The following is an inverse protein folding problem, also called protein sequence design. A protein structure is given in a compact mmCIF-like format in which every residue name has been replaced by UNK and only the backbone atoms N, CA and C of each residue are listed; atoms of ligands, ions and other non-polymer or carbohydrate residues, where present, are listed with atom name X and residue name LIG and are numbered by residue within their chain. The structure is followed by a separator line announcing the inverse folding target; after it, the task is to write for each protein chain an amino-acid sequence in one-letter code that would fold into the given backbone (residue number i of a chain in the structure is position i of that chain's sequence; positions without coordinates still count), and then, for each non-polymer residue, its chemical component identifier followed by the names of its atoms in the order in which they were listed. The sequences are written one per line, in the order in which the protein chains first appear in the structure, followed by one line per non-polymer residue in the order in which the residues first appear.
data_IF_820247331457
#
_entry.id   IF_820247331457
#
_cell.length_a   1.000
_cell.length_b   1.000
_cell.length_c   1.000
_cell.angle_alpha   90.00
_cell.angle_beta   90.00
_cell.angle_gamma   90.00
#
_symmetry.space_group_name_H-M   'P 1'
#
loop_
_entity.id
_entity.type
_entity.pdbx_description
1 polymer ?
#
# COMPACT_ATOMS: atom_id res chain seq x y z
N UNK A 1 20.79 -23.32 -9.94
CA UNK A 1 20.93 -21.99 -9.86
C UNK A 1 19.69 -21.39 -10.37
N UNK A 2 18.79 -21.79 -11.28
CA UNK A 2 17.21 -20.80 -11.63
C UNK A 2 16.15 -20.95 -10.57
N UNK A 3 16.47 -21.96 -9.55
CA UNK A 3 14.49 -22.01 -8.91
C UNK A 3 14.92 -20.78 -7.35
N UNK A 4 16.64 -21.01 -7.50
CA UNK A 4 16.80 -20.01 -6.39
C UNK A 4 16.79 -18.61 -6.95
N UNK A 5 16.75 -18.32 -8.21
CA UNK A 5 16.93 -16.62 -8.54
C UNK A 5 15.41 -16.60 -8.81
N UNK A 6 14.47 -17.32 -8.92
CA UNK A 6 13.23 -17.54 -9.26
C UNK A 6 12.38 -16.96 -8.11
N UNK A 7 12.67 -17.55 -6.64
CA UNK A 7 12.04 -17.92 -5.26
C UNK A 7 12.70 -16.03 -4.98
N UNK A 8 14.07 -16.20 -5.22
CA UNK A 8 14.43 -14.30 -5.26
C UNK A 8 13.81 -13.96 -5.42
N UNK A 9 13.06 -13.59 -6.56
CA UNK A 9 12.75 -12.79 -7.04
C UNK A 9 11.23 -12.43 -7.05
N UNK A 10 10.35 -13.88 -6.59
CA UNK A 10 9.15 -14.01 -5.79
C UNK A 10 8.61 -13.06 -4.41
N UNK A 11 10.41 -13.39 -3.94
CA UNK A 11 10.42 -12.50 -2.36
C UNK A 11 10.58 -11.43 -2.68
N UNK A 12 11.35 -10.75 -3.49
CA UNK A 12 11.13 -9.69 -3.77
C UNK A 12 10.12 -8.57 -3.85
N UNK A 13 9.48 -8.98 -4.89
CA UNK A 13 8.03 -8.79 -5.60
C UNK A 13 7.37 -8.40 -4.69
N UNK A 14 6.94 -9.90 -3.82
CA UNK A 14 6.01 -9.92 -2.06
C UNK A 14 6.61 -8.19 -1.59
N UNK A 15 7.92 -8.63 -1.18
CA UNK A 15 7.73 -7.02 -0.27
C UNK A 15 7.70 -5.76 -1.09
N UNK A 16 8.03 -5.78 -1.97
CA UNK A 16 7.97 -4.32 -2.97
C UNK A 16 5.99 -4.16 -2.92
N UNK A 17 5.62 -4.88 -3.27
CA UNK A 17 4.16 -4.90 -3.05
C UNK A 17 3.43 -4.37 -1.78
N UNK A 18 4.25 -5.42 -0.86
CA UNK A 18 3.47 -5.27 0.90
C UNK A 18 4.12 -3.59 1.01
N UNK A 19 5.18 -2.83 0.52
CA UNK A 19 5.34 -1.78 0.60
C UNK A 19 4.68 -0.73 0.11
N UNK A 20 4.29 -1.26 -0.65
CA UNK A 20 3.51 -0.26 -1.81
C UNK A 20 2.03 0.44 -1.26
N UNK A 21 1.26 -1.14 -0.85
CA UNK A 21 -0.04 -1.22 -0.49
C UNK A 21 -0.16 -0.46 1.06
N UNK A 22 1.69 -0.50 1.66
CA UNK A 22 1.12 0.34 3.47
C UNK A 22 1.46 1.85 2.88
N UNK A 23 2.52 2.21 1.82
CA UNK A 23 2.28 3.82 1.14
C UNK A 23 0.68 3.94 0.85
N UNK A 24 0.12 3.52 0.74
CA UNK A 24 -1.20 4.15 -0.24
C UNK A 24 -2.17 3.74 0.64
N UNK A 25 -2.25 3.10 1.66
CA UNK A 25 -2.82 3.14 3.15
C UNK A 25 -2.85 4.21 3.43
N UNK A 26 -1.13 4.88 3.81
CA UNK A 26 -1.36 5.92 4.63
C UNK A 26 -1.73 7.27 3.74
N UNK A 27 -1.44 7.35 2.38
CA UNK A 27 -2.11 8.48 1.61
C UNK A 27 -3.03 8.75 1.43
N UNK A 28 -4.23 7.36 1.64
CA UNK A 28 -5.61 6.99 1.69
C UNK A 28 -6.38 8.05 2.86
N UNK A 29 -5.30 7.65 4.20
CA UNK A 29 -5.71 8.20 5.51
C UNK A 29 -5.68 9.40 5.62
N UNK A 30 -4.43 10.25 5.34
CA UNK A 30 -4.31 11.35 4.86
C UNK A 30 -5.27 11.96 3.94
N UNK A 31 -5.86 11.63 2.79
CA UNK A 31 -6.71 12.10 2.28
C UNK A 31 -8.20 12.08 2.61
N UNK A 32 -8.70 11.18 3.53
CA UNK A 32 -9.54 11.20 4.55
C UNK A 32 -9.61 12.00 5.46
N UNK A 33 -8.18 12.61 6.01
CA UNK A 33 -8.04 13.47 6.94
C UNK A 33 -8.34 15.11 5.97
N UNK A 34 -7.99 15.12 5.22
CA UNK A 34 -8.39 16.54 4.56
C UNK A 34 -7.15 16.97 3.39
N UNK A 35 -6.22 16.05 3.37
CA UNK A 35 -5.47 16.28 2.60
C UNK A 35 -5.48 16.11 1.06
N UNK A 36 -6.23 16.34 0.34
CA UNK A 36 -6.97 16.37 -0.91
C UNK A 36 -6.06 16.09 -1.94
N UNK A 37 -4.68 17.01 -1.81
CA UNK A 37 -3.78 17.21 -3.32
C UNK A 37 -2.54 16.03 -3.34
N UNK A 38 -2.51 14.77 -2.09
CA UNK A 38 -2.18 13.79 -2.02
C UNK A 38 -2.48 12.78 -4.01
N UNK A 39 -3.10 12.42 -4.20
CA UNK A 39 -3.52 11.70 -5.09
C UNK A 39 -3.53 12.47 -6.74
N UNK A 40 -3.57 13.94 -6.86
CA UNK A 40 -3.77 14.67 -7.81
C UNK A 40 -2.40 14.87 -8.75
N UNK A 41 -1.10 14.52 -8.07
CA UNK A 41 0.49 14.17 -8.57
C UNK A 41 0.59 13.46 -8.91
N UNK A 42 0.18 11.73 -8.82
CA UNK A 42 0.48 10.67 -9.26
C UNK A 42 0.28 10.69 -10.60
N UNK A 43 0.77 9.89 -11.45
CA UNK A 43 0.48 9.52 -13.07
C UNK A 43 1.50 8.53 -13.33
N UNK A 44 1.08 7.46 -14.16
CA UNK A 44 1.47 6.34 -14.91
C UNK A 44 2.42 6.91 -15.71
N UNK A 45 3.24 5.54 -16.27
CA UNK A 45 4.58 5.64 -17.34
C UNK A 45 4.04 6.15 -18.76
N UNK A 46 2.71 6.89 -18.61
CA UNK A 46 1.92 7.07 -20.21
C UNK A 46 1.35 8.43 -19.83
N UNK A 47 1.76 9.48 -18.49
CA UNK A 47 1.20 10.66 -18.07
C UNK A 47 -0.33 10.33 -17.74
N UNK A 48 -1.02 9.81 -17.57
CA UNK A 48 -2.54 9.30 -17.38
C UNK A 48 -2.18 9.66 -15.55
N UNK A 49 -3.31 10.62 -14.89
CA UNK A 49 -3.64 10.54 -13.38
C UNK A 49 -4.00 9.21 -13.18
N UNK A 50 -3.41 8.65 -11.86
CA UNK A 50 -3.52 7.65 -11.22
C UNK A 50 -4.51 8.20 -10.11
N UNK A 51 -4.55 8.93 -9.84
CA UNK A 51 -5.61 9.89 -8.76
C UNK A 51 -6.84 9.67 -8.53
N UNK A 52 -6.84 8.27 -8.42
CA UNK A 52 -8.51 8.62 -8.00
C UNK A 52 -8.22 8.00 -6.95
N UNK A 53 -9.18 8.53 -5.84
CA UNK A 53 -9.51 7.51 -4.40
C UNK A 53 -10.14 6.05 -4.56
N UNK A 54 -10.76 5.51 -5.41
CA UNK A 54 -11.61 4.88 -5.73
C UNK A 54 -10.42 3.57 -6.31
N UNK A 55 -8.99 4.03 -7.18
CA UNK A 55 -8.54 2.94 -7.97
C UNK A 55 -7.66 2.65 -6.97
N UNK A 56 -6.83 3.59 -5.75
CA UNK A 56 -6.12 3.14 -4.86
C UNK A 56 -6.63 2.23 -3.35
N UNK A 57 -7.80 2.36 -3.41
CA UNK A 57 -8.97 1.80 -2.60
C UNK A 57 -8.85 0.23 -3.19
N UNK A 58 -9.16 0.02 -4.47
CA UNK A 58 -8.97 -0.99 -5.25
C UNK A 58 -7.49 -1.64 -5.03
N UNK A 59 -6.37 -0.55 -5.53
CA UNK A 59 -5.17 -1.67 -5.49
C UNK A 59 -4.58 -2.22 -3.91
N UNK A 60 -5.26 -1.52 -2.84
CA UNK A 60 -4.74 -1.66 -1.08
C UNK A 60 -5.84 -3.01 -0.63
N UNK A 61 -6.96 -3.08 -1.59
CA UNK A 61 -7.92 -4.51 -1.25
C UNK A 61 -7.09 -5.54 -2.23
N UNK A 62 -6.90 -5.18 -3.30
CA UNK A 62 -5.95 -6.29 -3.69
C UNK A 62 -5.03 -6.80 -3.42
N UNK A 63 -3.88 -5.66 -2.54
CA UNK A 63 -2.68 -6.24 -2.41
C UNK A 63 -2.76 -6.84 -0.70
N UNK A 64 -4.30 -6.41 -0.06
CA UNK A 64 -4.18 -7.16 1.11
C UNK A 64 -5.04 -8.81 1.19
N UNK A 65 -5.48 -8.80 -0.31
CA UNK A 65 -6.45 -10.24 -0.91
C UNK A 65 -4.84 -11.47 -1.60
N UNK A 66 -3.91 -10.83 -1.38
CA UNK A 66 -2.14 -10.87 -1.73
C UNK A 66 -1.84 -12.44 -0.95
N UNK A 67 -1.81 -13.44 -1.18
CA UNK A 67 -1.37 -15.06 -0.83
C UNK A 67 -0.19 -14.61 0.17
N UNK A 68 0.52 -14.60 -0.99
CA UNK A 68 2.07 -13.49 -0.49
C UNK A 68 2.49 -12.27 0.36
N UNK A 69 1.30 -12.01 0.70
CA UNK A 69 1.21 -10.29 1.50
C UNK A 69 1.35 -10.87 3.03
N UNK A 70 2.38 -12.13 3.36
CA UNK A 70 2.66 -12.21 4.82
C UNK A 70 3.00 -11.15 5.57
N UNK A 71 2.49 -10.52 6.91
CA UNK A 71 2.96 -9.65 7.35
C UNK A 71 2.29 -8.09 7.79
N UNK A 72 1.33 -8.20 6.00
CA UNK A 72 1.02 -6.82 5.73
C UNK A 72 -0.44 -6.97 6.88
N UNK A 73 -1.45 -7.58 6.89
CA UNK A 73 -2.25 -7.60 7.98
C UNK A 73 -2.20 -7.63 8.66
N UNK A 74 -1.12 -7.80 10.08
CA UNK A 74 -0.81 -7.73 11.24
C UNK A 74 -0.25 -6.18 11.05
N UNK A 75 0.62 -5.79 10.06
CA UNK A 75 1.18 -4.57 10.39
C UNK A 75 -0.25 -3.78 10.02
N UNK A 76 -1.55 -3.43 9.23
CA UNK A 76 -2.58 -3.09 9.02
C UNK A 76 -3.53 -3.16 10.33
N UNK A 77 -3.87 -4.00 11.17
CA UNK A 77 -4.65 -4.13 11.84
C UNK A 77 -3.81 -3.62 13.18
N UNK A 78 -1.79 -3.45 13.39
CA UNK A 78 -1.24 -3.09 14.24
C UNK A 78 -1.76 -1.38 14.12
N UNK A 79 -1.47 -0.24 13.35
CA UNK A 79 -1.86 0.65 12.57
C UNK A 79 -3.05 1.57 12.76
N UNK A 80 -4.33 0.25 12.10
CA UNK A 80 -5.39 0.75 13.03
C UNK A 80 -5.72 1.04 14.61
N UNK A 81 -5.22 -0.14 15.10
CA UNK A 81 -5.33 0.20 16.35
C UNK A 81 -4.38 1.24 16.89
N UNK A 82 -3.45 1.63 16.59
CA UNK A 82 -2.66 2.97 16.87
C UNK A 82 -3.27 4.22 16.78
N UNK A 83 -3.95 3.81 15.28
CA UNK A 83 -4.99 5.49 14.69
C UNK A 83 -6.17 5.39 15.96
N UNK A 84 -6.42 4.40 16.38
CA UNK A 84 -8.27 4.15 17.31
C UNK A 84 -7.60 5.04 18.48
N UNK A 85 -6.43 4.96 18.87
CA UNK A 85 -5.70 4.90 20.59
C UNK A 85 -5.24 6.04 20.64
N UNK A 86 -5.03 6.82 18.89
CA UNK A 86 -3.91 8.07 18.68
C UNK A 86 -2.79 8.86 18.99
N UNK A 87 -1.94 6.84 18.84
CA UNK A 87 -0.85 6.89 18.94
C UNK A 87 -0.09 7.51 17.93
N UNK A 88 -0.48 7.55 17.09
CA UNK A 88 0.29 7.76 15.83
C UNK A 88 0.94 9.20 15.27
N UNK A 89 2.54 9.30 15.95
CA UNK A 89 3.07 10.09 16.28
C UNK A 89 3.75 10.84 14.42
N UNK A 90 3.44 11.59 13.51
CA UNK A 90 3.82 12.14 12.05
C UNK A 90 5.62 12.03 12.35
#
# INVERSE_FOLDING_TARGET
MGEVQAETVRRLRALLRQSLVASYLVDLEAYQAGDKDRFTRMVDGKGKQLGEYDLWVQYVRAGLADPDAQGLERWVKNRQRALALGIVEE
#
